data_IF_178260927663
#
_entry.id   IF_178260927663
#
_cell.length_a   1.000
_cell.length_b   1.000
_cell.length_c   1.000
_cell.angle_alpha   90.00
_cell.angle_beta   90.00
_cell.angle_gamma   90.00
#
_symmetry.space_group_name_H-M   'P 1'
#
loop_
_entity.id
_entity.type
_entity.pdbx_description
1 polymer ?
#
# COMPACT_ATOMS: atom_id res chain seq x y z
N UNK A 1 -12.86 7.69 7.71
CA UNK A 1 -13.56 7.34 7.96
C UNK A 1 -14.19 7.40 9.87
N UNK A 2 -12.85 7.62 10.66
CA UNK A 2 -11.98 7.17 12.16
C UNK A 2 -12.86 9.07 12.18
N UNK A 3 -12.14 9.58 11.48
CA UNK A 3 -12.55 11.25 11.87
C UNK A 3 -13.50 11.60 11.64
N UNK A 4 -14.47 11.03 11.00
CA UNK A 4 -16.22 10.99 10.33
C UNK A 4 -17.08 10.24 11.04
N UNK A 5 -16.79 9.60 12.05
CA UNK A 5 -17.77 8.79 12.71
C UNK A 5 -18.44 7.89 11.95
N UNK A 6 -17.25 7.38 10.90
CA UNK A 6 -18.34 6.22 10.41
C UNK A 6 -18.24 5.13 10.77
N UNK A 7 -17.39 4.48 11.55
CA UNK A 7 -17.52 3.58 12.30
C UNK A 7 -18.34 3.18 13.45
N UNK A 8 -18.49 4.44 14.03
CA UNK A 8 -19.29 4.57 14.88
C UNK A 8 -21.05 4.28 14.83
N UNK A 9 -21.22 4.69 13.28
CA UNK A 9 -22.68 4.80 12.67
C UNK A 9 -22.71 3.16 12.30
N UNK A 10 -21.48 2.05 12.09
CA UNK A 10 -21.96 1.22 11.88
C UNK A 10 -21.33 0.30 13.09
N UNK A 11 -21.64 1.20 14.49
CA UNK A 11 -21.26 0.46 15.40
C UNK A 11 -19.94 -0.33 16.08
N UNK A 12 -19.11 0.20 15.52
CA UNK A 12 -18.11 -0.55 15.52
C UNK A 12 -17.09 0.36 16.41
N UNK A 13 -16.68 0.17 17.59
CA UNK A 13 -15.39 0.67 18.13
C UNK A 13 -14.02 -0.06 17.89
N UNK A 14 -13.70 0.77 17.02
CA UNK A 14 -12.36 0.86 16.72
C UNK A 14 -11.35 1.42 17.36
N UNK A 15 -10.27 0.37 17.46
CA UNK A 15 -9.09 0.46 18.12
C UNK A 15 -7.80 -0.12 16.85
N UNK A 16 -7.10 1.42 16.26
CA UNK A 16 -6.28 1.25 15.56
C UNK A 16 -4.65 1.26 16.37
N UNK A 17 -3.80 0.37 15.57
CA UNK A 17 -2.57 -0.01 15.83
C UNK A 17 -1.99 -0.36 14.28
N UNK A 18 -0.39 0.78 14.31
CA UNK A 18 -0.25 0.69 13.13
C UNK A 18 1.35 -0.58 13.50
N UNK A 19 1.01 -1.41 12.57
CA UNK A 19 2.21 -2.49 12.61
C UNK A 19 3.56 -2.25 11.79
N UNK A 20 3.77 -1.19 11.13
CA UNK A 20 4.96 -0.58 10.54
C UNK A 20 5.55 -1.38 9.44
N UNK A 21 4.46 -2.59 8.68
CA UNK A 21 4.79 -3.64 7.63
C UNK A 21 3.95 -4.38 8.11
N UNK A 22 3.66 -4.96 6.71
CA UNK A 22 2.87 -5.83 6.02
C UNK A 22 2.75 -7.53 6.57
N UNK A 23 4.35 -7.88 7.09
CA UNK A 23 4.75 -8.77 7.93
C UNK A 23 4.32 -9.14 9.16
N UNK A 24 4.22 -7.66 10.01
CA UNK A 24 3.91 -7.35 11.34
C UNK A 24 2.33 -7.46 11.33
N UNK A 25 1.84 -6.53 10.65
CA UNK A 25 0.23 -6.44 10.32
C UNK A 25 -0.39 -7.85 9.91
N UNK A 26 0.07 -9.12 9.08
CA UNK A 26 -0.46 -10.14 9.07
C UNK A 26 0.37 -11.46 10.35
N UNK A 27 1.14 -11.30 10.80
CA UNK A 27 1.60 -11.57 12.38
C UNK A 27 0.34 -11.52 13.11
N UNK A 28 0.14 -10.16 13.76
CA UNK A 28 -0.52 -9.84 14.23
C UNK A 28 -2.17 -10.77 13.68
N UNK A 29 -2.25 -10.73 12.61
CA UNK A 29 -3.97 -11.05 12.16
C UNK A 29 -3.90 -12.79 12.38
N UNK A 30 -2.91 -13.25 11.78
CA UNK A 30 -2.86 -14.77 12.03
C UNK A 30 -2.37 -15.35 13.81
N UNK A 31 -1.92 -14.44 14.44
CA UNK A 31 -1.94 -14.94 15.91
C UNK A 31 -3.52 -14.20 16.79
N UNK A 32 -4.50 -13.52 16.02
CA UNK A 32 -5.78 -13.16 16.66
C UNK A 32 -4.92 -11.92 17.27
N UNK A 33 -3.92 -11.58 17.16
CA UNK A 33 -4.11 -10.09 18.29
C UNK A 33 -4.55 -8.82 17.23
N UNK A 34 -4.92 -9.20 16.01
CA UNK A 34 -6.17 -8.48 15.63
C UNK A 34 -6.53 -8.77 15.07
N UNK A 35 -8.19 -8.62 14.70
CA UNK A 35 -9.33 -9.10 13.84
C UNK A 35 -9.02 -8.41 12.61
N UNK A 36 -9.00 -7.49 11.59
CA UNK A 36 -9.02 -7.31 10.57
C UNK A 36 -7.31 -6.46 10.53
N UNK A 37 -6.73 -6.62 9.52
CA UNK A 37 -5.32 -6.22 8.99
C UNK A 37 -5.11 -5.21 7.79
N UNK A 38 -4.74 -4.45 7.57
CA UNK A 38 -4.72 -3.69 6.60
C UNK A 38 -3.45 -3.64 5.80
N UNK A 39 -3.31 -4.46 4.42
CA UNK A 39 -1.48 -4.27 4.31
C UNK A 39 -1.23 -4.57 2.34
N UNK A 40 -0.47 -4.37 1.74
CA UNK A 40 -0.32 -5.46 0.60
C UNK A 40 -1.13 -6.19 0.61
N UNK A 41 -1.83 -6.37 -0.14
CA UNK A 41 -2.64 -7.84 -0.94
C UNK A 41 -1.52 -8.64 -0.88
N UNK A 42 -0.24 -8.98 -1.51
CA UNK A 42 0.08 -10.24 -1.73
C UNK A 42 0.30 -11.21 -0.30
N UNK A 43 0.27 -10.56 1.03
CA UNK A 43 0.82 -10.67 2.12
C UNK A 43 -0.36 -12.00 2.19
N UNK A 44 -1.99 -12.43 2.00
CA UNK A 44 -2.86 -12.92 1.99
C UNK A 44 -2.98 -14.86 1.05
N UNK A 45 -1.84 -14.09 0.23
CA UNK A 45 -1.59 -15.33 -0.79
C UNK A 45 0.20 -15.77 -0.21
N UNK A 46 1.29 -15.62 0.31
CA UNK A 46 2.20 -16.15 0.81
C UNK A 46 1.51 -16.73 2.11
N UNK A 47 0.66 -16.45 3.05
CA UNK A 47 0.07 -17.48 4.07
C UNK A 47 -1.42 -18.33 3.88
N UNK A 48 -1.41 -18.33 2.37
CA UNK A 48 -2.37 -19.33 1.97
C UNK A 48 -1.52 -21.02 1.20
N UNK A 49 -0.05 -20.31 0.82
CA UNK A 49 0.94 -21.07 0.32
C UNK A 49 1.55 -21.85 1.95
N UNK A 50 1.61 -20.97 2.58
CA UNK A 50 2.30 -21.57 3.62
C UNK A 50 1.12 -23.02 4.54
N UNK A 51 0.09 -23.26 3.92
CA UNK A 51 -0.82 -23.99 4.17
C UNK A 51 -1.76 -24.00 5.41
N UNK A 52 -1.88 -22.66 5.72
CA UNK A 52 -2.61 -22.13 7.00
C UNK A 52 -4.61 -22.94 6.30
N UNK A 53 -5.10 -23.04 7.05
CA UNK A 53 -6.44 -23.79 7.21
C UNK A 53 -7.47 -22.29 7.26
N UNK A 54 -6.77 -21.24 8.84
CA UNK A 54 -7.21 -20.47 8.50
C UNK A 54 -6.67 -19.02 8.30
N UNK A 55 -6.52 -19.18 6.93
CA UNK A 55 -5.77 -18.38 6.13
C UNK A 55 -6.83 -16.59 5.79
N UNK A 56 -5.96 -15.43 5.30
CA UNK A 56 -6.57 -14.19 5.63
C UNK A 56 -7.23 -14.12 3.99
N UNK A 57 -8.34 -13.62 4.09
CA UNK A 57 -9.19 -13.34 3.22
C UNK A 57 -9.40 -12.07 2.65
N UNK A 58 -9.08 -11.36 1.68
CA UNK A 58 -9.47 -9.84 1.37
C UNK A 58 -11.01 -9.47 1.10
N UNK A 59 -11.73 -8.45 1.87
CA UNK A 59 -12.85 -8.16 1.75
C UNK A 59 -13.42 -7.06 1.28
N UNK A 60 -12.01 -5.84 0.93
CA UNK A 60 -12.00 -4.77 0.52
C UNK A 60 -10.97 -4.28 -0.05
N UNK A 61 -10.55 -3.77 -1.30
CA UNK A 61 -9.39 -3.25 -1.69
C UNK A 61 -9.40 -1.47 -1.51
N UNK A 62 -8.47 -0.98 -1.40
CA UNK A 62 -8.28 0.57 -1.03
C UNK A 62 -7.63 1.16 -1.66
N UNK A 63 -6.79 0.91 -2.58
CA UNK A 63 -5.65 1.25 -3.37
C UNK A 63 -5.29 0.64 -4.92
N UNK A 64 -5.33 1.57 -5.68
CA UNK A 64 -4.95 0.73 -6.92
C UNK A 64 -4.14 1.44 -7.61
N UNK A 65 -3.57 2.26 -7.01
CA UNK A 65 -1.84 2.13 -7.34
C UNK A 65 -1.13 2.22 -6.22
N UNK A 66 0.22 1.99 -6.47
CA UNK A 66 1.42 2.30 -5.22
C UNK A 66 1.41 3.78 -4.75
N UNK A 67 1.81 3.54 -3.21
CA UNK A 67 1.70 4.86 -2.45
C UNK A 67 2.81 5.31 -1.89
N UNK A 68 3.76 4.99 -3.21
CA UNK A 68 5.64 5.07 -3.19
C UNK A 68 6.25 5.86 -4.30
N UNK A 69 7.23 6.54 -4.30
CA UNK A 69 7.74 7.39 -4.55
C UNK A 69 9.22 6.97 -4.79
N UNK A 70 9.78 6.92 -6.10
CA UNK A 70 11.47 7.21 -6.06
C UNK A 70 12.03 8.38 -5.82
N UNK A 71 12.91 8.64 -4.41
CA UNK A 71 13.72 9.98 -3.99
C UNK A 71 14.99 9.85 -4.95
N UNK A 72 15.59 10.83 -5.56
CA UNK A 72 17.17 10.93 -5.58
C UNK A 72 17.74 11.74 -4.79
N UNK A 73 19.15 11.31 -4.24
CA UNK A 73 19.90 12.68 -3.87
C UNK A 73 20.17 13.66 -4.85
N UNK A 74 20.28 13.57 -5.74
CA UNK A 74 20.34 14.66 -6.80
C UNK A 74 19.19 15.59 -7.41
N UNK A 75 18.55 16.61 -7.66
CA UNK A 75 17.83 17.16 -8.26
C UNK A 75 17.56 17.03 -9.73
N UNK A 76 17.27 15.52 -10.29
CA UNK A 76 16.90 15.11 -11.67
C UNK A 76 15.54 15.88 -12.12
N UNK A 77 15.98 16.73 -12.76
CA UNK A 77 14.67 17.25 -13.54
C UNK A 77 13.73 16.85 -15.09
N UNK A 78 14.40 15.77 -15.57
CA UNK A 78 14.85 15.00 -16.74
C UNK A 78 14.95 13.36 -16.17
N UNK A 79 14.31 12.94 -15.42
CA UNK A 79 14.54 11.57 -14.40
C UNK A 79 13.90 10.51 -15.93
N UNK A 80 15.32 9.70 -16.00
CA UNK A 80 14.65 8.55 -16.35
C UNK A 80 15.21 7.56 -15.94
N UNK A 81 14.23 6.06 -16.06
CA UNK A 81 14.60 5.03 -15.28
C UNK A 81 15.85 4.13 -15.77
N UNK A 82 16.70 4.67 -17.22
CA UNK A 82 18.08 4.61 -17.30
C UNK A 82 18.90 4.74 -16.37
N UNK A 83 18.91 6.01 -15.49
CA UNK A 83 19.24 6.76 -14.44
C UNK A 83 19.79 6.32 -13.30
N UNK A 84 19.11 5.14 -13.08
CA UNK A 84 19.64 4.41 -11.63
C UNK A 84 20.45 2.61 -12.53
N UNK A 85 21.05 3.14 -13.92
CA UNK A 85 21.89 1.89 -13.95
C UNK A 85 23.01 2.09 -13.17
N UNK A 86 24.34 1.39 -12.63
CA UNK A 86 25.76 1.41 -11.81
C UNK A 86 24.82 2.25 -10.27
N UNK A 87 24.02 2.61 -10.30
CA UNK A 87 23.49 3.11 -8.22
C UNK A 87 23.61 2.24 -7.94
N UNK A 88 22.82 2.58 -6.07
CA UNK A 88 22.67 2.26 -5.32
C UNK A 88 21.00 2.63 -5.23
N UNK A 89 19.87 1.65 -4.82
CA UNK A 89 18.75 2.18 -4.42
C UNK A 89 18.41 1.52 -3.53
N UNK A 90 17.91 1.98 -1.90
CA UNK A 90 16.65 1.57 -1.08
C UNK A 90 15.90 1.40 -1.55
N UNK A 91 15.46 -0.36 -2.14
CA UNK A 91 14.62 -0.71 -2.77
C UNK A 91 13.12 -1.12 -2.22
N UNK A 92 13.53 -1.18 -0.46
CA UNK A 92 11.97 -1.92 0.36
C UNK A 92 12.60 -2.94 0.32
N UNK A 93 12.06 -3.82 1.87
CA UNK A 93 12.33 -5.03 1.95
C UNK A 93 11.82 -6.14 0.81
N UNK A 94 12.77 -7.21 0.71
CA UNK A 94 12.07 -8.16 -0.07
C UNK A 94 11.23 -9.09 0.22
N UNK A 95 10.58 -9.17 -1.23
CA UNK A 95 9.52 -9.82 -0.47
C UNK A 95 7.95 -9.29 -0.22
N UNK A 96 7.90 -8.42 -0.41
CA UNK A 96 6.82 -6.57 -0.03
C UNK A 96 6.50 -6.38 -1.00
N UNK A 97 5.50 -5.94 -1.38
CA UNK A 97 4.87 -5.09 -2.89
C UNK A 97 5.81 -3.85 -3.06
N UNK A 98 6.49 -2.93 -2.37
CA UNK A 98 7.43 -1.80 -3.10
C UNK A 98 8.45 -2.05 -3.54
N UNK A 99 9.37 -3.49 -3.04
CA UNK A 99 10.22 -3.80 -3.59
C UNK A 99 9.88 -4.37 -5.68
N UNK A 100 8.70 -5.36 -4.88
CA UNK A 100 8.28 -6.33 -6.34
C UNK A 100 7.94 -5.40 -7.27
N UNK A 101 7.41 -4.66 -6.71
CA UNK A 101 6.73 -3.25 -8.02
C UNK A 101 7.90 -2.20 -8.56
N UNK A 102 8.61 -1.92 -7.79
CA UNK A 102 9.84 -1.59 -8.24
C UNK A 102 10.76 -1.96 -9.55
N UNK A 103 11.01 -3.32 -9.10
CA UNK A 103 11.54 -4.19 -9.72
C UNK A 103 10.83 -4.92 -11.48
N UNK A 104 9.49 -4.51 -10.98
CA UNK A 104 8.29 -4.72 -12.02
C UNK A 104 8.85 -3.30 -13.19
N UNK A 105 8.38 -2.03 -12.48
CA UNK A 105 8.85 -1.30 -12.95
C UNK A 105 10.58 -1.21 -14.29
N UNK A 106 11.35 -1.09 -13.34
CA UNK A 106 12.80 -1.88 -13.89
C UNK A 106 12.73 -2.54 -15.01
N UNK A 107 12.17 -3.78 -14.91
CA UNK A 107 12.30 -4.70 -16.05
C UNK A 107 11.29 -4.55 -17.06
N UNK A 108 9.81 -3.61 -16.70
CA UNK A 108 9.22 -3.09 -17.42
C UNK A 108 10.31 -1.80 -18.81
N UNK A 109 10.98 -1.57 -18.17
CA UNK A 109 11.63 -0.21 -18.87
C UNK A 109 13.27 -1.10 -19.19
N UNK A 110 13.40 -2.04 -19.27
CA UNK A 110 14.03 -2.73 -20.18
C UNK A 110 15.88 -2.74 -18.87
N UNK A 111 15.59 -2.89 -17.86
CA UNK A 111 16.82 -2.91 -16.45
C UNK A 111 16.56 -4.12 -16.01
N UNK A 112 17.96 -4.76 -15.68
CA UNK A 112 18.13 -5.88 -14.79
C UNK A 112 18.02 -5.32 -13.45
N UNK A 113 16.99 -5.70 -12.49
CA UNK A 113 17.22 -5.75 -11.19
C UNK A 113 18.47 -5.86 -10.16
N UNK A 114 19.10 -6.86 -10.78
CA UNK A 114 20.80 -7.66 -10.66
C UNK A 114 21.78 -7.69 -11.11
N UNK A 115 21.91 -7.05 -12.40
CA UNK A 115 22.81 -6.79 -12.93
C UNK A 115 23.01 -5.14 -13.26
N UNK A 116 22.06 -4.60 -13.24
CA UNK A 116 22.10 -2.80 -14.07
C UNK A 116 21.97 -2.26 -12.66
N UNK A 117 22.16 -2.41 -11.57
CA UNK A 117 21.78 -2.07 -10.14
C UNK A 117 21.87 -2.79 -9.28
N UNK A 118 22.02 -1.72 -8.23
CA UNK A 118 22.05 -2.23 -6.76
C UNK A 118 21.24 -2.08 -5.66
N UNK A 119 20.22 -2.82 -5.28
CA UNK A 119 19.23 -2.75 -4.65
C UNK A 119 19.36 -3.21 -2.87
N UNK A 120 19.19 -2.35 -2.04
CA UNK A 120 19.37 -2.41 -0.89
C UNK A 120 18.23 -2.86 -0.46
N UNK A 121 18.04 -4.39 0.53
CA UNK A 121 16.46 -4.86 0.73
C UNK A 121 16.61 -4.93 2.34
N UNK A 122 17.71 -4.93 2.71
CA UNK A 122 17.84 -5.43 4.46
C UNK A 122 17.72 -3.81 5.87
N UNK A 123 17.25 -3.25 5.11
CA UNK A 123 16.95 -1.79 5.85
C UNK A 123 15.15 -1.70 5.95
N UNK A 124 14.86 -1.41 7.58
CA UNK A 124 13.31 -2.24 7.85
C UNK A 124 12.46 -0.89 7.42
N UNK A 125 11.46 -1.08 7.16
CA UNK A 125 10.09 0.09 6.85
C UNK A 125 9.92 1.10 7.53
N UNK A 126 9.79 2.04 7.44
CA UNK A 126 10.05 3.30 8.32
C UNK A 126 11.70 3.67 8.81
N UNK A 127 12.81 3.12 8.68
CA UNK A 127 13.94 3.37 8.82
C UNK A 127 14.49 3.94 7.43
N UNK A 128 14.18 3.42 6.06
CA UNK A 128 14.29 4.24 4.71
C UNK A 128 15.07 5.78 4.46
N UNK A 129 14.16 6.28 4.91
CA UNK A 129 14.54 8.00 4.80
C UNK A 129 15.65 8.06 5.71
N UNK A 130 16.30 7.86 7.05
CA UNK A 130 17.19 8.09 7.69
C UNK A 130 18.40 7.30 7.02
N UNK A 131 18.59 6.23 6.42
CA UNK A 131 19.53 5.26 5.92
C UNK A 131 19.66 6.00 4.60
N UNK A 132 18.53 6.64 3.68
CA UNK A 132 19.03 7.25 2.84
C UNK A 132 19.87 8.91 2.80
N UNK A 133 19.57 9.72 4.22
CA UNK A 133 19.88 10.90 4.25
C UNK A 133 21.22 10.40 5.36
N UNK A 134 22.01 9.29 5.43
CA UNK A 134 23.41 8.88 6.10
C UNK A 134 24.50 8.57 4.84
N UNK A 135 23.78 9.01 3.41
CA UNK A 135 24.70 8.29 2.68
C UNK A 135 24.72 6.88 1.87
N UNK A 136 23.98 6.19 2.50
CA UNK A 136 24.21 4.68 2.02
C UNK A 136 23.62 4.50 0.59
N UNK A 137 23.08 5.58 0.17
CA UNK A 137 22.13 5.09 -1.16
C UNK A 137 21.85 6.26 -1.59
N UNK A 138 21.98 6.40 -3.60
CA UNK A 138 21.60 7.22 -4.42
C UNK A 138 19.86 7.73 -4.32
N UNK A 139 19.37 6.59 -4.26
CA UNK A 139 18.39 6.93 -4.58
C UNK A 139 17.10 5.89 -2.81
N UNK A 140 16.06 6.19 -2.61
CA UNK A 140 15.39 5.66 -2.27
C UNK A 140 13.72 5.33 -2.63
N UNK A 141 13.48 4.17 -2.43
CA UNK A 141 11.66 4.41 -2.74
C UNK A 141 11.18 4.19 -0.86
N UNK A 142 10.73 5.35 -0.88
CA UNK A 142 9.80 5.84 0.29
C UNK A 142 8.07 5.95 -0.24
N UNK A 143 7.12 6.24 0.78
CA UNK A 143 6.21 6.49 1.08
C UNK A 143 5.72 8.08 1.99
N UNK A 144 4.72 8.48 1.67
CA UNK A 144 3.96 9.41 2.27
C UNK A 144 3.62 9.05 3.99
N UNK A 145 4.46 10.29 4.51
CA UNK A 145 4.98 11.81 4.53
C UNK A 145 6.19 11.60 4.45
N UNK A 146 7.01 10.38 4.36
CA UNK A 146 8.90 10.77 3.94
C UNK A 146 9.21 11.26 2.80
N UNK A 147 8.45 10.73 1.37
CA UNK A 147 9.05 11.28 0.42
C UNK A 147 8.90 13.15 0.75
N UNK A 148 7.52 13.50 0.62
CA UNK A 148 7.36 14.89 0.70
C UNK A 148 8.37 15.63 2.02
N UNK A 149 8.48 15.13 3.26
CA UNK A 149 9.78 15.50 4.08
C UNK A 149 11.00 16.04 3.70
N UNK A 150 11.31 14.71 2.93
CA UNK A 150 13.07 14.66 2.36
C UNK A 150 12.75 15.85 1.42
N UNK A 151 11.86 16.70 0.67
CA UNK A 151 12.10 17.43 -0.26
C UNK A 151 12.12 19.00 0.52
N UNK A 152 11.03 18.59 1.69
CA UNK A 152 10.93 19.96 2.57
C UNK A 152 12.52 20.22 2.69
N UNK A 153 13.17 18.91 3.19
CA UNK A 153 14.01 19.16 4.13
C UNK A 153 15.41 19.83 2.86
N UNK A 154 15.07 19.36 1.75
CA UNK A 154 16.17 19.46 1.19
C UNK A 154 17.75 18.33 1.04
N UNK A 155 16.63 16.93 1.60
CA UNK A 155 17.89 16.18 1.64
C UNK A 155 17.46 14.95 0.64
N UNK A 156 16.56 15.49 -0.70
CA UNK A 156 15.95 14.18 -1.93
C UNK A 156 14.94 15.05 -2.18
N UNK A 157 14.82 14.50 -3.86
CA UNK A 157 14.00 14.70 -4.25
C UNK A 157 12.77 13.91 -5.84
N UNK A 158 12.06 14.00 -5.50
CA UNK A 158 10.63 12.95 -5.65
C UNK A 158 10.91 13.29 -7.17
N UNK A 159 11.51 12.25 -7.69
CA UNK A 159 12.15 12.01 -9.33
C UNK A 159 10.84 11.18 -10.10
N UNK A 160 10.21 10.52 -9.43
CA UNK A 160 9.03 9.10 -10.16
C UNK A 160 8.11 8.88 -8.96
N UNK A 161 7.01 8.36 -9.46
CA UNK A 161 6.12 7.76 -8.90
C UNK A 161 5.74 6.31 -9.17
N UNK A 162 6.45 5.90 -8.14
CA UNK A 162 5.65 3.89 -8.82
C UNK A 162 4.33 3.79 -8.99
N UNK A 163 3.25 4.29 -8.50
CA UNK A 163 1.92 3.98 -8.38
C UNK A 163 2.01 4.44 -10.28
N UNK A 164 2.19 5.68 -10.49
CA UNK A 164 2.25 5.54 -11.90
C UNK A 164 2.42 5.05 -13.00
N UNK A 165 4.15 4.58 -13.16
CA UNK A 165 4.76 3.96 -13.68
C UNK A 165 4.48 2.50 -13.36
N UNK A 166 3.73 1.98 -12.65
CA UNK A 166 3.41 0.65 -12.85
C UNK A 166 1.77 0.32 -13.26
N UNK A 167 1.17 1.41 -12.97
CA UNK A 167 -0.11 1.41 -13.57
C UNK A 167 -1.24 1.03 -12.59
N UNK A 168 -2.09 0.10 -12.65
CA UNK A 168 -3.52 0.05 -11.65
C UNK A 168 -3.11 -1.34 -10.97
N UNK A 169 -2.63 -1.29 -10.06
CA UNK A 169 -2.36 -2.60 -9.27
C UNK A 169 -3.39 -2.64 -8.03
N UNK A 170 -3.46 -3.57 -7.46
CA UNK A 170 -4.30 -4.00 -6.42
C UNK A 170 -3.07 -3.86 -5.29
N UNK A 171 -2.83 -2.67 -4.95
CA UNK A 171 -1.54 -2.70 -3.45
C UNK A 171 -2.06 -3.13 -2.17
N UNK A 172 -3.31 -2.32 -1.74
CA UNK A 172 -3.46 -2.60 -0.31
C UNK A 172 -5.09 -3.34 -0.64
N UNK A 173 -4.77 -4.26 0.38
CA UNK A 173 -6.55 -4.71 0.87
C UNK A 173 -6.88 -4.45 2.33
N UNK A 174 -7.67 -4.76 2.25
CA UNK A 174 -8.27 -5.08 4.36
C UNK A 174 -8.80 -6.91 4.06
N UNK A 175 -8.17 -7.16 4.97
CA UNK A 175 -8.16 -8.63 5.08
C UNK A 175 -8.68 -9.37 6.63
N UNK A 176 -9.04 -10.27 6.95
CA UNK A 176 -9.31 -11.40 7.95
C UNK A 176 -9.05 -12.68 7.87
N UNK A 177 -8.81 -13.26 9.07
CA UNK A 177 -8.85 -14.45 9.53
C UNK A 177 -10.42 -15.57 8.67
N UNK A 178 -10.42 -16.20 7.88
CA UNK A 178 -11.60 -16.87 7.36
C UNK A 178 -12.42 -17.01 8.46
N UNK A 179 -12.19 -17.54 9.46
CA UNK A 179 -13.19 -17.54 10.54
C UNK A 179 -13.40 -16.78 11.27
N UNK A 180 -13.10 -15.59 10.75
CA UNK A 180 -13.61 -13.91 11.61
C UNK A 180 -14.65 -13.86 10.84
N UNK A 181 -14.38 -13.85 9.55
CA UNK A 181 -15.22 -13.78 8.51
C UNK A 181 -16.66 -14.37 8.88
N UNK A 182 -16.53 -15.72 8.44
CA UNK A 182 -17.57 -16.68 9.08
C UNK A 182 -18.33 -16.59 10.12
N UNK A 183 -17.60 -15.69 11.72
CA UNK A 183 -18.46 -15.45 12.66
C UNK A 183 -19.50 -14.10 12.81
N UNK A 184 -18.04 -13.26 12.43
CA UNK A 184 -18.69 -11.78 12.45
C UNK A 184 -19.02 -11.23 11.46
N UNK A 185 -19.94 -11.71 10.07
CA UNK A 185 -20.37 -10.89 9.04
C UNK A 185 -20.75 -9.78 8.97
N UNK A 186 -21.52 -9.68 10.20
CA UNK A 186 -22.58 -8.32 10.70
C UNK A 186 -21.10 -7.17 10.81
N UNK A 187 -19.90 -7.37 11.55
CA UNK A 187 -18.51 -6.38 11.70
C UNK A 187 -17.66 -6.39 10.64
N UNK A 188 -17.78 -7.09 9.41
CA UNK A 188 -17.32 -7.14 8.40
C UNK A 188 -18.17 -5.82 7.60
N UNK A 189 -19.51 -6.22 7.32
CA UNK A 189 -20.03 -5.90 6.59
C UNK A 189 -20.09 -4.22 7.08
N UNK A 190 -20.48 -3.93 8.39
CA UNK A 190 -19.96 -2.66 8.46
C UNK A 190 -18.57 -2.00 8.46
N UNK A 191 -17.75 -2.25 8.60
CA UNK A 191 -16.41 -2.08 8.47
C UNK A 191 -16.41 -1.97 7.05
N UNK A 192 -16.56 -2.33 6.35
CA UNK A 192 -16.48 -2.24 5.01
C UNK A 192 -17.52 -0.82 4.09
N UNK A 193 -18.71 -0.98 4.96
CA UNK A 193 -19.58 0.08 4.70
C UNK A 193 -18.97 1.63 5.31
N UNK A 194 -17.95 1.65 6.40
CA UNK A 194 -17.52 2.75 6.58
C UNK A 194 -16.61 3.07 6.25
N UNK A 195 -15.60 2.28 5.60
CA UNK A 195 -14.53 2.77 4.48
C UNK A 195 -15.28 2.86 3.33
N UNK A 196 -16.22 2.75 2.67
CA UNK A 196 -16.69 2.63 1.36
C UNK A 196 -17.27 4.29 1.61
N UNK A 197 -17.95 4.74 2.87
CA UNK A 197 -18.09 6.42 3.23
C UNK A 197 -16.87 7.19 2.98
N UNK A 198 -15.93 6.45 3.48
CA UNK A 198 -14.47 7.35 3.42
C UNK A 198 -14.19 7.11 2.19
N UNK A 199 -13.81 6.42 1.07
CA UNK A 199 -13.62 6.52 -0.16
C UNK A 199 -14.58 7.55 -0.82
N UNK A 200 -15.62 7.90 -0.68
CA UNK A 200 -16.79 8.61 -1.33
C UNK A 200 -16.52 9.95 -0.74
N UNK A 201 -16.45 10.21 0.45
CA UNK A 201 -15.73 11.65 0.97
C UNK A 201 -14.42 11.68 -0.07
N UNK A 202 -13.51 11.07 0.14
CA UNK A 202 -11.81 11.43 -0.35
C UNK A 202 -12.76 11.31 -2.29
N UNK A 203 -13.14 11.04 -2.52
CA UNK A 203 -13.93 10.83 -4.16
C UNK A 203 -14.83 12.77 -4.52
N UNK A 204 -15.27 12.94 -3.34
CA UNK A 204 -16.08 14.12 -3.66
C UNK A 204 -15.41 15.70 -2.72
N UNK A 205 -14.90 15.40 -2.05
CA UNK A 205 -13.86 16.72 -1.67
C UNK A 205 -12.75 17.12 -1.67
N UNK A 206 -12.28 18.02 -1.47
CA UNK A 206 -10.89 18.69 -2.11
C UNK A 206 -9.98 18.34 -1.63
N UNK A 207 -8.49 18.39 -1.59
CA UNK A 207 -7.16 17.96 -1.10
C UNK A 207 -7.38 18.78 0.80
N UNK A 208 -7.63 20.03 0.72
CA UNK A 208 -7.76 20.50 1.85
C UNK A 208 -8.50 20.62 3.07
N UNK A 209 -9.91 20.02 2.04
CA UNK A 209 -11.04 19.22 3.32
C UNK A 209 -10.59 18.00 3.48
N UNK A 210 -9.78 17.33 2.93
CA UNK A 210 -10.00 15.91 3.36
C UNK A 210 -8.61 15.98 4.58
N UNK A 211 -7.21 16.96 4.23
CA UNK A 211 -6.42 17.67 4.89
C UNK A 211 -7.02 17.72 6.35
N UNK A 212 -7.56 18.96 6.56
CA UNK A 212 -8.41 19.42 7.23
C UNK A 212 -9.20 18.08 8.65
N UNK A 213 -9.65 16.71 8.03
CA UNK A 213 -10.58 15.80 8.39
C UNK A 213 -9.63 15.15 9.07
N UNK A 214 -8.20 14.54 8.12
CA UNK A 214 -7.33 13.55 8.82
C UNK A 214 -6.17 14.44 9.76
N UNK A 215 -5.78 15.53 9.71
CA UNK A 215 -4.80 16.56 10.60
C UNK A 215 -4.61 15.72 12.11
N UNK A 216 -5.73 15.35 12.79
CA UNK A 216 -5.27 14.98 13.83
C UNK A 216 -4.88 13.21 14.12
N UNK A 217 -5.21 12.49 13.04
CA UNK A 217 -4.15 11.59 13.26
C UNK A 217 -2.64 11.61 12.52
N UNK A 218 -2.14 12.71 12.18
CA UNK A 218 -0.86 13.32 11.52
C UNK A 218 -0.43 14.60 12.70
N UNK A 219 -0.55 14.11 14.21
CA UNK A 219 0.03 15.38 14.81
C UNK A 219 1.38 16.07 14.55
N UNK A 220 2.38 15.15 13.95
CA UNK A 220 3.68 15.80 14.02
C UNK A 220 3.71 16.66 12.36
N UNK A 221 2.51 16.36 11.30
CA UNK A 221 2.62 16.53 10.39
C UNK A 221 2.00 18.53 10.15
N UNK A 222 2.67 19.18 9.47
CA UNK A 222 1.45 20.72 9.10
C UNK A 222 0.72 20.34 8.22
N UNK A 223 -0.23 21.02 8.08
CA UNK A 223 -2.04 20.77 7.34
C UNK A 223 -1.12 20.88 5.72
N UNK A 224 -0.35 21.76 5.58
CA UNK A 224 -0.12 22.69 4.28
C UNK A 224 0.90 20.97 3.91
N UNK A 225 1.79 20.57 4.60
CA UNK A 225 2.45 19.18 3.70
C UNK A 225 1.35 17.95 3.93
N UNK A 226 0.04 18.04 4.77
CA UNK A 226 -1.16 17.16 5.23
C UNK A 226 -1.36 16.89 3.22
N UNK A 227 -1.97 18.63 3.26
CA UNK A 227 -3.04 18.90 1.75
C UNK A 227 -1.70 18.61 0.67
N UNK A 228 -0.32 18.89 0.67
CA UNK A 228 0.33 18.47 -0.32
C UNK A 228 0.15 17.06 -0.63
N UNK A 229 0.46 16.46 0.20
CA UNK A 229 0.69 14.83 -0.01
C UNK A 229 -1.32 14.30 -0.51
N UNK A 230 -1.94 14.71 0.07
CA UNK A 230 -3.53 14.07 -0.39
C UNK A 230 -3.72 14.59 -1.72
N UNK A 231 -3.24 15.96 -2.05
CA UNK A 231 -3.48 16.25 -3.74
C UNK A 231 -2.57 15.61 -4.36
N UNK A 232 -1.29 14.95 -3.84
CA UNK A 232 -0.68 13.79 -4.84
C UNK A 232 -1.08 12.65 -5.22
N UNK A 233 -1.43 12.07 -3.85
CA UNK A 233 -2.42 10.66 -3.84
C UNK A 233 -3.76 10.54 -4.92
N UNK A 234 -4.19 11.99 -4.68
CA UNK A 234 -5.41 12.41 -5.84
C UNK A 234 -4.97 12.17 -7.06
N UNK A 235 -4.13 13.36 -7.62
CA UNK A 235 -3.64 13.59 -8.87
C UNK A 235 -3.10 12.02 -9.24
N UNK A 236 -2.23 11.37 -8.42
CA UNK A 236 -2.14 10.10 -9.66
C UNK A 236 -3.28 8.53 -9.14
N UNK A 237 -4.28 9.54 -8.66
CA UNK A 237 -5.51 8.39 -8.80
C UNK A 237 -5.41 6.83 -7.97
N UNK A 238 -4.65 7.26 -6.25
CA UNK A 238 -4.11 6.17 -5.51
C UNK A 238 -5.33 5.13 -5.06
N UNK A 239 -6.60 6.02 -4.54
CA UNK A 239 -7.82 5.31 -3.99
C UNK A 239 -8.57 5.14 -5.10
N UNK A 240 -9.33 4.18 -5.44
CA UNK A 240 -10.59 3.26 -5.61
C UNK A 240 -11.93 4.37 -5.41
N UNK A 241 -12.52 3.79 -6.66
CA UNK A 241 -14.11 4.48 -6.64
C UNK A 241 -15.38 3.37 -5.48
N UNK A 242 -14.44 2.63 -5.28
CA UNK A 242 -15.32 1.33 -4.13
C UNK A 242 -14.25 0.37 -3.80
N UNK A 243 -14.70 -0.23 -3.11
CA UNK A 243 -14.21 -1.29 -2.19
C UNK A 243 -13.88 -3.08 -3.19
N UNK A 244 -14.27 -3.04 -3.88
CA UNK A 244 -14.47 -3.91 -4.63
C UNK A 244 -13.03 -4.70 -5.35
N UNK A 245 -12.50 -5.61 -4.35
CA UNK A 245 -10.84 -6.47 -5.02
C UNK A 245 -11.23 -7.59 -6.14
N UNK A 246 -11.58 -6.94 -7.90
CA UNK A 246 -12.14 -7.72 -8.99
C UNK A 246 -10.62 -8.64 -9.17
N UNK A 247 -11.44 -9.44 -9.82
CA UNK A 247 -10.45 -10.62 -10.04
C UNK A 247 -9.80 -10.48 -11.33
N UNK A 248 -9.59 -9.20 -11.98
CA UNK A 248 -8.47 -8.87 -12.86
C UNK A 248 -7.50 -8.44 -12.53
N UNK A 249 -7.46 -7.74 -10.92
CA UNK A 249 -6.56 -7.19 -10.32
C UNK A 249 -5.58 -8.34 -9.47
N UNK A 250 -6.44 -9.48 -9.24
CA UNK A 250 -5.95 -10.32 -9.06
C UNK A 250 -4.56 -11.31 -9.42
N UNK A 251 -5.52 -11.59 -10.47
CA UNK A 251 -4.51 -12.06 -11.74
C UNK A 251 -3.31 -11.05 -12.50
N UNK A 252 -3.41 -9.95 -11.91
CA UNK A 252 -2.46 -9.29 -12.08
C UNK A 252 -1.39 -9.34 -11.00
N UNK A 253 -1.49 -8.86 -9.54
CA UNK A 253 -1.10 -9.08 -8.49
C UNK A 253 0.20 -10.49 -8.70
N UNK A 254 -1.02 -11.85 -9.10
CA UNK A 254 -0.44 -13.16 -9.01
C UNK A 254 0.77 -12.66 -10.21
N UNK A 255 1.09 -12.31 -11.17
CA UNK A 255 2.01 -12.34 -12.82
C UNK A 255 3.32 -11.50 -11.97
N UNK A 256 2.60 -10.42 -11.38
CA UNK A 256 3.93 -9.65 -10.33
C UNK A 256 4.86 -10.84 -9.54
N UNK A 257 3.82 -11.15 -8.49
CA UNK A 257 4.76 -12.09 -7.58
C UNK A 257 5.41 -13.39 -8.37
N UNK A 258 4.81 -13.64 -9.86
CA UNK A 258 5.75 -14.69 -10.42
C UNK A 258 6.59 -13.84 -11.07
N UNK A 259 6.47 -12.86 -11.97
CA UNK A 259 8.06 -12.29 -12.29
C UNK A 259 8.97 -11.75 -10.92
N UNK A 260 8.61 -11.68 -9.74
CA UNK A 260 9.40 -11.43 -8.86
C UNK A 260 9.70 -13.01 -8.29
N UNK A 261 9.14 -14.10 -8.55
CA UNK A 261 9.61 -15.16 -7.97
C UNK A 261 9.46 -15.59 -6.79
N UNK A 262 8.41 -14.82 -6.32
CA UNK A 262 7.47 -15.05 -5.07
C UNK A 262 6.39 -16.02 -4.80
N UNK A 263 5.96 -16.23 -6.34
CA UNK A 263 4.48 -16.73 -6.39
C UNK A 263 5.55 -18.72 -6.49
N UNK A 264 5.02 -19.23 -5.62
CA UNK A 264 5.40 -20.55 -5.63
C UNK A 264 4.54 -21.67 -6.46
N UNK A 265 2.96 -21.71 -5.92
CA UNK A 265 2.29 -22.38 -6.78
C UNK A 265 0.97 -21.13 -7.21
N UNK A 266 0.44 -21.59 -8.26
CA UNK A 266 -1.08 -21.17 -8.14
C UNK A 266 -1.67 -20.85 -7.13
N UNK A 267 -2.51 -19.99 -7.17
CA UNK A 267 -3.85 -19.59 -5.93
C UNK A 267 -5.19 -19.04 -6.17
N UNK A 268 -6.30 -19.81 -5.94
CA UNK A 268 -7.56 -19.65 -6.44
C UNK A 268 -7.98 -18.05 -5.97
N UNK A 269 -7.94 -17.25 -6.60
CA UNK A 269 -8.87 -15.72 -6.60
C UNK A 269 -10.48 -16.17 -5.31
N UNK A 270 -10.67 -16.91 -5.64
CA UNK A 270 -12.30 -17.24 -5.05
C UNK A 270 -11.87 -18.11 -3.00
N UNK A 271 -11.18 -18.59 -2.64
CA UNK A 271 -11.13 -18.53 -1.59
C UNK A 271 -9.60 -17.51 -0.55
N UNK A 272 -8.83 -16.42 -1.30
CA UNK A 272 -8.57 -15.42 -0.94
C UNK A 272 -9.06 -14.07 -1.36
N UNK A 273 -10.07 -13.55 -1.85
CA UNK A 273 -11.14 -12.40 -2.35
C UNK A 273 -12.46 -12.85 -1.38
N UNK A 274 -12.95 -12.11 -1.01
CA UNK A 274 -14.88 -11.93 -1.39
C UNK A 274 -15.03 -10.88 -1.35
N UNK A 275 -16.03 -10.60 -2.77
CA UNK A 275 -16.43 -9.39 -2.86
C UNK A 275 -18.15 -8.85 -2.35
N UNK A 276 -18.40 -9.66 -1.97
CA UNK A 276 -19.95 -10.00 -1.05
C UNK A 276 -20.21 -8.47 -0.37
N UNK A 277 -19.56 -8.44 0.57
CA UNK A 277 -19.72 -6.89 1.10
C UNK A 277 -19.16 -5.40 0.69
N UNK A 278 -18.26 -5.59 -0.16
CA UNK A 278 -17.63 -4.37 -0.75
C UNK A 278 -18.84 -4.48 -2.02
N UNK A 279 -19.58 -5.26 -2.53
CA UNK A 279 -20.33 -5.22 -3.52
C UNK A 279 -21.23 -4.13 -2.88
N UNK A 280 -22.26 -5.21 -1.73
CA UNK A 280 -23.37 -4.17 -1.28
C UNK A 280 -22.58 -2.93 -0.74
N UNK A 281 -21.90 -2.23 0.23
CA UNK A 281 -21.34 -1.75 0.49
C UNK A 281 -21.15 -0.18 -0.66
N UNK A 282 -20.91 -0.41 -1.76
CA UNK A 282 -21.19 -0.16 -3.21
C UNK A 282 -22.55 0.25 -4.09
N UNK A 283 -23.80 -0.44 -2.75
CA UNK A 283 -24.73 -0.45 -3.81
C UNK A 283 -25.46 -1.16 -5.30
N UNK A 284 -23.98 -1.87 -4.84
CA UNK A 284 -23.99 -3.02 -6.28
C UNK A 284 -24.48 -4.55 -6.08
#
# INVERSE_FOLDING_TARGET
SIELGYFEDESIDLNLVTGFGADKVMTALVSKEADIGFMGSESSIYVYQEGSTDYAVNFAQLTQRAGNFLVSRDNETDFKWDNLKGRTVLGGRAGGMPQMLFEYILKKNGISPVDDLTILQNVDFGSTAAAFTSGIADYTVEFEPSATLLEQQKEGYVVASLGTDSGYVPYTAYCANKSFIEKHPDVIQGFTNAIQKGLDYVNSHTSSEIAEVIAPQFPETDLDTITTIVDRYKTQDTWKGDTIFEKKSFELLKDILKQSGELGSDVPYEKLVTTDYSKKAAGK
#
